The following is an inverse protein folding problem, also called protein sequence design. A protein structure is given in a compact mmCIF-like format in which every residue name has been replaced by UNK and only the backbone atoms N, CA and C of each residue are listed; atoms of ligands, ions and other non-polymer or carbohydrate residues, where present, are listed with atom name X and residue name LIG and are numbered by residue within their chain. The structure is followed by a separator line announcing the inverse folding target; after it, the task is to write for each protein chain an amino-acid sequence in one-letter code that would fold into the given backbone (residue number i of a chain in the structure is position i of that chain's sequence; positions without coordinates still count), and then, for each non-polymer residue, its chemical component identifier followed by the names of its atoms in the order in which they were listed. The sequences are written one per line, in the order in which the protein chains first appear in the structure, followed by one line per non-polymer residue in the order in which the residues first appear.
data_IF_073231268813
#
_entry.id   IF_073231268813
#
_cell.length_a   1.000
_cell.length_b   1.000
_cell.length_c   1.000
_cell.angle_alpha   90.00
_cell.angle_beta   90.00
_cell.angle_gamma   90.00
#
_symmetry.space_group_name_H-M   'P 1'
#
loop_
_entity.id
_entity.type
_entity.pdbx_description
1 polymer ?
#
# COMPACT_ATOMS: atom_id res chain seq x y z
N UNK A 1 33.05 -20.59 -5.46
CA UNK A 1 32.01 -21.54 -5.68
C UNK A 1 31.39 -21.96 -3.85
N UNK A 2 30.14 -21.85 -3.67
CA UNK A 2 29.79 -22.33 -2.54
C UNK A 2 29.88 -24.06 -2.36
N UNK A 3 30.52 -24.58 -1.46
CA UNK A 3 30.39 -25.68 -1.52
C UNK A 3 29.56 -26.71 -1.29
N UNK A 4 29.11 -27.84 -1.49
CA UNK A 4 27.67 -28.29 -0.90
C UNK A 4 27.05 -28.41 0.55
N UNK A 5 27.80 -28.39 1.52
CA UNK A 5 27.47 -28.08 2.94
C UNK A 5 27.03 -27.08 3.05
N UNK A 6 26.89 -25.75 2.10
CA UNK A 6 26.17 -24.44 2.36
C UNK A 6 24.68 -24.60 2.16
N UNK A 7 24.29 -25.44 1.20
CA UNK A 7 22.76 -25.90 1.08
C UNK A 7 22.13 -27.06 1.91
N UNK A 8 22.68 -26.96 2.91
CA UNK A 8 21.79 -27.61 3.74
C UNK A 8 20.88 -27.14 4.29
N UNK A 9 19.52 -27.62 4.76
CA UNK A 9 18.26 -27.60 5.60
C UNK A 9 18.85 -26.25 7.00
N UNK A 10 19.84 -26.54 7.52
CA UNK A 10 20.49 -25.97 8.56
C UNK A 10 20.79 -24.31 8.18
N UNK A 11 21.84 -24.56 7.46
CA UNK A 11 22.38 -23.74 6.91
C UNK A 11 21.51 -22.75 6.42
N UNK A 12 20.40 -23.10 5.76
CA UNK A 12 19.06 -22.06 5.03
C UNK A 12 18.33 -22.00 6.27
N UNK A 13 17.82 -22.51 7.43
CA UNK A 13 17.44 -22.01 8.82
C UNK A 13 17.84 -21.18 9.54
N UNK A 14 18.98 -20.98 9.32
CA UNK A 14 20.52 -20.40 9.92
C UNK A 14 20.61 -19.06 9.13
N UNK A 15 20.43 -18.75 8.04
CA UNK A 15 20.18 -17.30 6.91
C UNK A 15 18.72 -17.19 7.13
N UNK A 16 17.86 -17.55 7.68
CA UNK A 16 16.47 -17.08 7.69
C UNK A 16 16.02 -16.44 9.16
N UNK A 17 16.21 -15.21 8.87
CA UNK A 17 16.87 -14.24 10.03
C UNK A 17 15.06 -13.94 10.79
N UNK A 18 15.00 -14.42 12.31
CA UNK A 18 13.60 -13.93 12.67
C UNK A 18 12.49 -15.53 12.03
N UNK A 19 12.96 -16.13 11.37
CA UNK A 19 11.89 -17.19 10.55
C UNK A 19 11.05 -16.67 9.83
N UNK A 20 11.46 -15.54 8.88
CA UNK A 20 11.05 -14.46 7.65
C UNK A 20 9.31 -13.69 7.95
N UNK A 21 9.28 -12.79 7.47
CA UNK A 21 8.21 -12.03 7.20
C UNK A 21 6.56 -12.67 6.94
N UNK A 22 6.17 -12.47 7.84
CA UNK A 22 4.75 -12.91 7.76
C UNK A 22 3.28 -12.31 6.86
N UNK A 23 3.35 -12.78 5.83
CA UNK A 23 2.34 -11.57 5.10
C UNK A 23 0.98 -11.01 5.79
N UNK A 24 0.30 -12.01 6.69
CA UNK A 24 -0.78 -11.90 7.44
C UNK A 24 -0.65 -10.76 8.60
N UNK A 25 0.96 -10.27 8.74
CA UNK A 25 1.15 -9.34 9.97
C UNK A 25 1.25 -8.19 9.43
N UNK A 26 0.20 -7.35 9.47
CA UNK A 26 0.58 -5.82 8.58
C UNK A 26 -0.52 -4.72 9.02
N UNK A 27 -0.61 -4.00 8.80
CA UNK A 27 -1.62 -2.92 9.45
C UNK A 27 -1.41 -1.79 7.80
N UNK A 28 -2.34 -1.45 7.99
CA UNK A 28 -2.94 0.00 6.99
C UNK A 28 -3.46 1.29 7.92
N UNK A 29 -2.74 2.33 7.55
CA UNK A 29 -3.13 3.88 8.08
C UNK A 29 -3.53 4.09 6.67
N UNK A 30 -4.70 5.15 6.57
CA UNK A 30 -5.39 5.63 5.55
C UNK A 30 -5.45 7.28 6.28
N UNK A 31 -4.93 8.07 6.33
CA UNK A 31 -5.10 9.53 6.29
C UNK A 31 -6.46 10.35 5.22
N UNK A 32 -7.56 10.36 5.39
CA UNK A 32 -8.53 11.07 4.79
C UNK A 32 -8.42 12.48 4.98
N UNK A 33 -9.27 13.17 3.54
CA UNK A 33 -8.92 14.62 3.64
C UNK A 33 -10.38 15.46 4.88
N UNK A 34 -10.00 16.68 4.82
CA UNK A 34 -10.73 17.33 5.14
C UNK A 34 -12.41 17.52 4.64
N UNK A 35 -12.16 17.37 3.86
CA UNK A 35 -13.45 16.70 2.65
C UNK A 35 -14.70 16.10 3.40
N UNK A 36 -14.14 14.85 4.14
CA UNK A 36 -14.21 13.89 4.00
C UNK A 36 -14.95 14.08 6.11
N UNK A 37 -14.08 14.87 6.59
CA UNK A 37 -14.03 15.40 7.85
C UNK A 37 -13.60 14.64 9.03
N UNK A 38 -13.23 15.50 10.01
CA UNK A 38 -12.50 14.30 11.13
C UNK A 38 -13.91 13.02 11.59
N UNK A 39 -12.72 11.78 11.92
CA UNK A 39 -13.45 10.70 12.67
C UNK A 39 -12.59 9.53 13.11
N UNK A 40 -12.24 9.81 14.44
CA UNK A 40 -11.61 8.77 14.98
C UNK A 40 -11.63 7.60 14.77
N UNK A 41 -13.22 7.36 15.26
CA UNK A 41 -13.76 5.96 15.01
C UNK A 41 -13.61 5.39 13.66
N UNK A 42 -13.74 6.17 12.58
CA UNK A 42 -13.83 5.52 11.01
C UNK A 42 -12.01 5.00 10.92
N UNK A 43 -11.16 6.03 11.28
CA UNK A 43 -9.83 6.27 11.35
C UNK A 43 -8.79 4.73 12.10
N UNK A 44 -9.29 4.67 13.25
CA UNK A 44 -8.62 3.35 13.69
C UNK A 44 -9.68 1.75 13.02
N UNK A 45 -11.23 2.34 12.70
CA UNK A 45 -11.35 1.23 11.98
C UNK A 45 -10.79 0.53 10.75
N UNK A 46 -10.61 1.31 9.90
CA UNK A 46 -9.38 1.06 8.86
C UNK A 46 -8.49 0.02 9.08
N UNK A 47 -7.66 0.42 9.63
CA UNK A 47 -6.46 -0.07 10.57
C UNK A 47 -7.20 -1.86 10.77
N UNK A 48 -8.11 -1.64 11.58
CA UNK A 48 -8.52 -3.59 11.33
C UNK A 48 -9.61 -3.97 10.39
N UNK A 49 -10.12 -3.32 10.11
CA UNK A 49 -10.84 -3.83 9.15
C UNK A 49 -10.11 -4.32 7.57
N UNK A 50 -9.06 -3.35 7.36
CA UNK A 50 -8.29 -4.07 5.94
C UNK A 50 -8.06 -5.34 6.08
N UNK A 51 -8.96 -5.95 5.18
CA UNK A 51 -8.20 -7.79 4.77
C UNK A 51 -6.81 -7.87 4.53
N UNK A 52 -6.91 -7.07 3.35
CA UNK A 52 -5.71 -7.58 1.73
C UNK A 52 -5.56 -5.93 2.02
N UNK A 53 -3.86 -5.71 1.61
CA UNK A 53 -3.33 -5.02 1.02
C UNK A 53 -2.00 -5.38 0.36
N UNK A 54 -1.36 -4.47 -0.57
CA UNK A 54 -0.30 -4.84 -1.51
C UNK A 54 0.84 -4.06 -0.84
N UNK A 55 2.27 -4.48 -0.95
CA UNK A 55 3.37 -3.62 -0.87
C UNK A 55 4.04 -3.34 -2.44
N UNK A 56 4.02 -1.98 -2.63
CA UNK A 56 3.51 -1.47 -3.89
C UNK A 56 4.90 -2.07 -5.04
N UNK A 57 4.98 -2.38 -6.03
CA UNK A 57 5.44 -2.62 -7.23
C UNK A 57 6.38 -1.72 -7.51
N UNK A 58 7.89 -1.75 -8.02
CA UNK A 58 9.06 -0.73 -8.47
C UNK A 58 9.29 -1.10 -9.80
N UNK A 59 8.31 -0.42 -10.64
CA UNK A 59 8.60 -0.45 -12.06
C UNK A 59 9.51 0.66 -12.50
N UNK A 60 10.29 0.04 -13.61
CA UNK A 60 11.51 0.71 -14.37
C UNK A 60 11.34 0.78 -15.64
N UNK A 61 11.22 1.93 -16.37
CA UNK A 61 11.12 1.57 -18.01
C UNK A 61 12.19 1.12 -18.96
N UNK A 62 12.10 0.84 -19.88
CA UNK A 62 13.50 0.01 -20.57
C UNK A 62 13.41 0.81 -21.92
N UNK A 63 14.06 1.67 -22.33
CA UNK A 63 14.03 2.23 -23.58
C UNK A 63 15.39 1.81 -24.41
N UNK A 64 14.51 0.81 -25.69
CA UNK A 64 15.45 -0.04 -26.57
C UNK A 64 16.34 1.04 -27.56
N UNK A 65 17.63 0.77 -27.29
CA UNK A 65 18.86 1.32 -28.28
C UNK A 65 18.84 0.54 -29.10
N UNK A 66 18.61 0.26 -30.20
CA UNK A 66 19.39 -0.38 -31.24
C UNK A 66 20.51 0.27 -31.89
N UNK A 67 21.76 -0.87 -32.22
CA UNK A 67 22.63 -0.78 -32.27
C UNK A 67 23.19 -2.13 -33.12
N UNK A 68 23.44 -2.06 -34.73
CA UNK A 68 24.17 -2.54 -35.13
C UNK A 68 23.44 -4.25 -35.62
N UNK A 69 22.02 -4.33 -35.44
CA UNK A 69 21.23 -5.40 -35.60
C UNK A 69 21.33 -6.25 -33.83
N UNK A 70 21.29 -5.62 -32.60
CA UNK A 70 21.09 -5.51 -31.49
C UNK A 70 20.73 -4.65 -30.73
N UNK A 71 19.98 -5.02 -29.77
CA UNK A 71 19.16 -3.78 -28.66
C UNK A 71 20.24 -4.08 -27.66
N UNK A 72 20.22 -2.27 -27.35
CA UNK A 72 21.27 -2.24 -25.97
C UNK A 72 19.90 -1.86 -24.81
N UNK A 73 19.29 -2.53 -23.98
CA UNK A 73 18.36 -1.96 -22.83
C UNK A 73 18.86 -0.76 -21.89
N UNK A 74 18.50 0.38 -21.74
CA UNK A 74 18.80 1.97 -21.23
C UNK A 74 17.77 1.69 -19.84
N UNK A 75 17.69 1.94 -19.00
CA UNK A 75 16.57 2.57 -17.95
C UNK A 75 15.68 3.62 -18.36
N UNK A 76 15.00 3.31 -18.27
CA UNK A 76 14.18 4.57 -18.37
C UNK A 76 13.27 5.13 -17.30
N UNK A 77 12.25 5.73 -17.44
CA UNK A 77 11.21 6.21 -16.29
C UNK A 77 10.49 5.66 -15.68
N UNK A 78 10.35 6.28 -14.14
CA UNK A 78 9.64 5.54 -13.07
C UNK A 78 8.69 5.71 -13.52
N UNK A 79 7.26 4.48 -13.10
CA UNK A 79 6.03 4.55 -13.48
C UNK A 79 5.10 3.62 -12.30
N UNK A 80 4.32 3.94 -11.58
CA UNK A 80 3.84 3.17 -10.32
C UNK A 80 2.04 2.42 -10.75
N UNK A 81 2.17 1.51 -10.40
CA UNK A 81 1.18 0.83 -10.42
C UNK A 81 -0.22 1.75 -9.54
N UNK A 82 -1.53 1.46 -9.55
CA UNK A 82 -2.85 1.71 -8.94
C UNK A 82 -2.16 0.69 -7.70
N UNK A 83 -2.69 1.37 -6.21
CA UNK A 83 -2.91 0.18 -5.44
C UNK A 83 -3.85 0.30 -4.90
N UNK A 84 -4.60 -1.38 -4.35
CA UNK A 84 -5.81 -1.65 -3.92
C UNK A 84 -5.54 -2.03 -2.95
N UNK A 85 -6.65 -1.65 -2.19
CA UNK A 85 -7.05 -2.41 -0.57
C UNK A 85 -8.33 -2.90 -0.43
N UNK A 86 -8.61 -4.12 0.37
CA UNK A 86 -9.88 -5.12 0.29
C UNK A 86 -10.14 -4.85 2.16
N UNK A 87 -11.26 -4.09 2.14
CA UNK A 87 -11.99 -3.92 3.24
C UNK A 87 -13.49 -4.17 3.47
N UNK A 88 -13.09 -5.15 4.84
CA UNK A 88 -14.54 -5.60 5.21
C UNK A 88 -15.39 -4.53 4.98
N UNK A 89 -16.91 -4.98 5.29
CA UNK A 89 -17.57 -4.17 5.22
C UNK A 89 -18.32 -3.85 6.69
N UNK A 90 -18.67 -2.93 7.87
CA UNK A 90 -19.06 -3.41 8.58
C UNK A 90 -20.78 -2.82 8.46
N UNK A 91 -21.67 -2.64 9.05
CA UNK A 91 -23.10 -2.25 9.28
C UNK A 91 -23.07 -0.77 9.49
N UNK A 92 -22.14 -0.51 9.97
CA UNK A 92 -22.73 0.97 10.20
C UNK A 92 -22.04 2.38 8.59
N UNK A 93 -21.57 1.21 7.91
CA UNK A 93 -20.56 1.51 6.45
C UNK A 93 -19.76 3.11 6.96
N UNK A 94 -19.15 3.04 7.78
CA UNK A 94 -18.72 4.55 7.64
C UNK A 94 -16.81 4.47 6.85
N UNK A 95 -16.75 3.34 6.56
CA UNK A 95 -15.50 3.45 5.67
C UNK A 95 -15.93 3.48 4.44
N UNK A 96 -16.81 2.79 4.14
CA UNK A 96 -17.21 2.53 2.45
C UNK A 96 -18.03 4.20 1.89
N UNK A 97 -18.82 4.78 3.57
CA UNK A 97 -19.35 6.17 3.36
C UNK A 97 -18.02 7.27 3.06
N UNK A 98 -17.27 7.49 3.55
CA UNK A 98 -15.95 7.83 3.37
C UNK A 98 -15.66 7.86 2.07
N UNK A 99 -15.03 6.76 1.78
CA UNK A 99 -14.52 6.27 0.28
C UNK A 99 -15.65 7.17 -0.82
N UNK A 100 -16.74 6.91 -0.23
CA UNK A 100 -17.88 7.10 -1.29
C UNK A 100 -17.72 9.38 -1.39
N UNK A 101 -17.78 9.69 -0.03
CA UNK A 101 -17.58 11.08 -0.14
C UNK A 101 -16.48 11.52 -0.78
N UNK A 102 -15.05 10.95 -0.19
CA UNK A 102 -13.52 11.31 -1.18
C UNK A 102 -14.02 11.55 -2.34
N UNK A 103 -14.60 10.70 -3.18
CA UNK A 103 -14.50 10.51 -4.39
C UNK A 103 -15.66 11.27 -4.80
N UNK A 104 -16.70 11.61 -3.94
CA UNK A 104 -17.69 12.80 -4.40
C UNK A 104 -17.51 14.10 -4.40
N UNK A 105 -16.06 14.57 -3.38
CA UNK A 105 -15.84 15.25 -2.97
C UNK A 105 -14.95 15.92 -4.68
N UNK A 106 -14.20 14.36 -4.82
CA UNK A 106 -13.08 14.97 -6.42
C UNK A 106 -13.79 16.09 -7.43
N UNK A 107 -15.32 15.12 -7.79
CA UNK A 107 -15.77 14.69 -9.00
C UNK A 107 -17.45 14.51 -8.31
N UNK A 108 -18.22 15.08 -8.28
CA UNK A 108 -19.59 14.80 -7.48
C UNK A 108 -20.56 14.87 -8.65
N UNK A 109 -21.04 13.45 -8.34
CA UNK A 109 -21.77 12.60 -8.84
C UNK A 109 -23.25 13.29 -9.80
N UNK A 110 -23.95 14.38 -9.34
CA UNK A 110 -25.12 14.94 -9.91
C UNK A 110 -24.49 16.21 -10.67
N UNK A 111 -23.32 17.13 -10.73
CA UNK A 111 -23.28 18.40 -10.73
C UNK A 111 -21.50 18.28 -11.43
N UNK A 112 -20.75 17.49 -11.48
CA UNK A 112 -20.04 17.60 -12.03
C UNK A 112 -18.78 18.03 -11.58
N UNK A 113 -18.93 18.91 -10.52
CA UNK A 113 -18.05 20.11 -9.81
C UNK A 113 -17.34 19.22 -8.75
N UNK A 114 -16.14 19.93 -8.10
CA UNK A 114 -15.45 19.21 -7.30
C UNK A 114 -14.10 19.99 -6.73
N UNK A 115 -13.19 19.55 -6.19
CA UNK A 115 -12.04 20.03 -5.71
C UNK A 115 -10.96 19.87 -6.53
N UNK A 116 -10.59 21.26 -7.03
CA UNK A 116 -9.26 21.56 -8.19
C UNK A 116 -8.44 21.47 -7.93
N UNK A 117 -7.98 21.80 -6.73
CA UNK A 117 -6.83 22.02 -6.23
C UNK A 117 -6.44 20.31 -5.32
N UNK A 118 -5.15 20.03 -6.37
CA UNK A 118 -5.11 18.48 -5.69
C UNK A 118 -4.94 17.96 -4.35
N UNK A 119 -4.10 19.36 -3.75
CA UNK A 119 -3.81 19.62 -2.40
C UNK A 119 -4.96 19.74 -1.47
N UNK A 120 -6.12 19.77 -1.92
CA UNK A 120 -7.21 19.56 -0.92
C UNK A 120 -7.43 18.00 -0.81
N UNK A 121 -7.40 17.68 -1.95
CA UNK A 121 -8.16 16.00 -1.59
C UNK A 121 -6.89 14.95 -2.23
N UNK A 122 -6.06 15.36 -2.21
CA UNK A 122 -4.91 14.27 -1.88
C UNK A 122 -4.65 13.61 -0.42
N UNK A 123 -3.63 13.30 -0.20
CA UNK A 123 -3.43 12.60 1.35
C UNK A 123 -2.13 11.60 1.10
N UNK A 124 -2.08 11.13 2.22
CA UNK A 124 -1.26 10.23 2.91
C UNK A 124 -1.72 8.96 3.10
N UNK A 125 -0.95 7.59 2.80
CA UNK A 125 -1.33 6.33 3.42
C UNK A 125 0.05 5.92 3.52
N UNK A 126 -0.14 4.83 5.02
CA UNK A 126 1.42 3.70 5.14
C UNK A 126 0.42 2.40 5.58
N UNK A 127 1.82 1.38 5.00
CA UNK A 127 1.37 -0.11 4.71
C UNK A 127 2.96 -0.59 5.91
N UNK A 128 2.35 -0.94 7.01
CA UNK A 128 3.64 -1.24 7.89
C UNK A 128 3.58 -2.81 8.07
N UNK A 129 4.12 -3.63 7.90
CA UNK A 129 4.94 -4.84 7.91
C UNK A 129 5.49 -5.17 9.60
N UNK A 130 4.56 -6.27 9.67
CA UNK A 130 4.51 -6.15 11.25
C UNK A 130 5.62 -7.75 11.46
N UNK A 131 5.85 -7.82 12.72
CA UNK A 131 6.83 -8.67 12.73
C UNK A 131 6.14 -9.81 13.82
N UNK A 132 6.59 -10.82 14.39
CA UNK A 132 5.86 -11.50 15.73
C UNK A 132 6.13 -10.89 16.93
N UNK A 133 5.29 -10.62 17.88
CA UNK A 133 5.57 -10.07 19.14
C UNK A 133 6.58 -10.51 19.99
N UNK A 134 7.36 -9.96 20.69
CA UNK A 134 8.60 -11.06 21.62
C UNK A 134 7.36 -10.79 22.64
N UNK A 135 8.12 -12.37 23.62
CA UNK A 135 7.12 -13.00 24.61
C UNK A 135 6.90 -12.01 26.03
N UNK A 136 5.64 -11.18 25.90
CA UNK A 136 5.98 -10.32 27.26
C UNK A 136 4.49 -9.36 27.09
N UNK A 137 4.07 -8.96 28.18
CA UNK A 137 2.58 -8.06 28.36
C UNK A 137 2.71 -6.99 27.95
N UNK A 138 3.99 -6.63 27.56
CA UNK A 138 4.37 -5.45 27.54
C UNK A 138 4.64 -5.48 25.49
N UNK A 139 4.89 -6.73 25.02
CA UNK A 139 5.62 -6.54 23.41
C UNK A 139 4.78 -6.17 22.17
N UNK A 140 4.46 -4.78 22.30
CA UNK A 140 4.41 -4.22 20.66
C UNK A 140 5.22 -5.26 19.45
N UNK A 141 4.28 -5.10 18.91
CA UNK A 141 4.60 -6.09 17.60
C UNK A 141 5.61 -5.17 16.78
N UNK A 142 6.85 -5.90 16.79
CA UNK A 142 7.85 -4.63 16.02
C UNK A 142 7.86 -4.36 14.63
N UNK A 143 7.52 -2.99 13.86
CA UNK A 143 7.41 -3.03 12.78
C UNK A 143 8.76 -2.95 12.10
N UNK A 144 8.72 -4.03 11.30
CA UNK A 144 9.74 -4.37 10.51
C UNK A 144 9.90 -3.36 9.22
N UNK A 145 9.09 -2.94 8.52
CA UNK A 145 9.35 -1.83 7.46
C UNK A 145 7.90 -1.49 7.21
N UNK A 146 8.00 0.11 6.99
CA UNK A 146 6.86 0.77 6.36
C UNK A 146 7.43 1.45 5.42
N UNK A 147 6.04 1.41 4.76
CA UNK A 147 5.86 1.92 3.20
C UNK A 147 5.18 3.14 3.45
N UNK A 148 4.87 4.39 3.16
CA UNK A 148 4.68 5.77 3.04
C UNK A 148 4.29 6.02 1.44
N UNK A 149 2.69 6.25 1.24
CA UNK A 149 2.06 6.90 -0.18
C UNK A 149 1.85 8.27 0.33
N UNK A 150 2.75 8.94 -0.64
CA UNK A 150 2.24 10.10 -0.81
C UNK A 150 1.48 10.56 -2.27
N UNK A 151 0.12 11.82 -1.89
CA UNK A 151 -0.73 12.10 -2.58
C UNK A 151 -1.71 11.02 -2.99
N UNK A 152 -2.05 10.03 -2.05
CA UNK A 152 -3.23 9.00 -2.76
C UNK A 152 -4.40 10.01 -2.60
N UNK A 153 -5.26 9.69 -3.67
CA UNK A 153 -6.79 9.48 -3.77
C UNK A 153 -7.38 8.32 -4.16
N UNK A 154 -8.91 8.06 -4.25
CA UNK A 154 -9.55 6.77 -4.61
C UNK A 154 -9.80 7.68 -6.13
N UNK A 155 -9.57 6.29 -7.01
CA UNK A 155 -9.66 6.42 -7.86
C UNK A 155 -11.19 5.56 -8.68
N UNK A 156 -11.26 4.09 -7.75
CA UNK A 156 -12.32 3.00 -8.02
C UNK A 156 -12.71 2.68 -6.26
N UNK A 157 -14.07 2.71 -6.40
CA UNK A 157 -14.41 2.26 -5.40
C UNK A 157 -15.24 1.11 -5.97
N UNK A 158 -15.00 -0.11 -5.66
CA UNK A 158 -15.53 -1.02 -6.25
C UNK A 158 -17.24 -1.08 -5.63
N UNK A 159 -18.00 -1.99 -6.23
CA UNK A 159 -19.48 -2.60 -6.25
C UNK A 159 -18.84 -3.71 -5.22
N UNK A 160 -20.45 -4.18 -4.17
CA UNK A 160 -20.71 -4.92 -3.47
C UNK A 160 -21.67 -5.89 -4.12
N UNK A 161 -21.00 -7.42 -4.13
CA UNK A 161 -22.47 -7.97 -4.74
C UNK A 161 -23.64 -8.34 -4.14
N UNK A 162 -24.59 -8.18 -3.86
CA UNK A 162 -25.71 -8.56 -2.95
C UNK A 162 -26.03 -9.98 -3.63
N UNK A 163 -26.30 -10.93 -2.72
CA UNK A 163 -27.37 -12.00 -3.15
C UNK A 163 -27.83 -12.66 -1.79
N UNK A 164 -28.94 -13.09 -2.18
CA UNK A 164 -30.05 -13.59 -1.33
C UNK A 164 -29.26 -15.24 -0.68
N UNK A 165 -29.03 -15.62 -1.48
CA UNK A 165 -27.93 -16.74 -1.97
C UNK A 165 -26.76 -17.09 -1.09
N UNK A 166 -26.66 -16.23 -0.55
CA UNK A 166 -25.16 -15.85 0.11
C UNK A 166 -25.34 -16.13 1.49
N UNK A 167 -24.69 -17.16 1.75
CA UNK A 167 -25.40 -17.50 3.50
C UNK A 167 -24.11 -17.68 4.40
N UNK A 168 -23.85 -16.84 5.18
CA UNK A 168 -22.33 -17.05 6.21
C UNK A 168 -21.12 -16.07 5.54
N UNK A 169 -21.82 -15.40 4.79
CA UNK A 169 -19.96 -14.42 4.00
C UNK A 169 -21.06 -13.49 4.55
N UNK A 170 -19.46 -12.16 5.30
CA UNK A 170 -19.38 -10.88 5.43
C UNK A 170 -18.69 -9.97 3.90
N UNK A 171 -19.86 -8.76 3.74
CA UNK A 171 -19.54 -8.08 2.87
C UNK A 171 -18.13 -7.60 2.75
N UNK A 172 -17.47 -7.80 1.75
CA UNK A 172 -16.34 -6.90 1.28
C UNK A 172 -15.99 -6.05 -0.17
N UNK A 173 -15.39 -4.82 -0.24
CA UNK A 173 -15.40 -4.09 -1.00
C UNK A 173 -14.04 -3.80 -1.13
N UNK A 174 -13.50 -3.89 -2.36
CA UNK A 174 -12.05 -3.00 -3.08
C UNK A 174 -12.18 -1.58 -3.41
N UNK A 175 -11.15 -0.82 -2.95
CA UNK A 175 -10.81 0.82 -2.86
C UNK A 175 -9.35 0.90 -3.78
N UNK A 176 -9.37 0.90 -4.95
CA UNK A 176 -8.31 1.68 -5.71
C UNK A 176 -7.46 2.95 -5.63
N UNK A 177 -6.44 3.07 -5.19
CA UNK A 177 -5.75 4.18 -5.20
C UNK A 177 -4.72 4.72 -6.07
N UNK A 178 -4.98 6.18 -6.45
CA UNK A 178 -3.75 6.28 -7.46
C UNK A 178 -2.98 7.40 -6.19
N UNK A 179 -1.76 7.33 -6.56
CA UNK A 179 -0.54 8.40 -5.84
C UNK A 179 0.49 8.45 -6.72
N UNK A 180 0.88 9.80 -6.34
CA UNK A 180 2.67 10.26 -6.89
C UNK A 180 3.51 9.51 -6.73
N UNK A 181 4.09 8.89 -5.96
CA UNK A 181 4.88 8.16 -5.26
C UNK A 181 5.13 7.29 -3.82
N UNK A 182 5.82 6.42 -3.33
CA UNK A 182 5.46 5.58 -2.09
C UNK A 182 7.66 5.74 -1.78
N UNK A 183 7.48 6.17 -0.47
CA UNK A 183 8.92 6.36 0.12
C UNK A 183 8.85 4.92 1.28
N UNK A 184 10.30 4.11 1.75
CA UNK A 184 10.26 3.01 2.49
C UNK A 184 10.89 4.28 3.83
N UNK A 185 10.19 4.24 4.95
CA UNK A 185 10.37 4.63 6.21
C UNK A 185 11.36 4.11 6.73
N UNK A 186 12.43 4.36 7.07
CA UNK A 186 13.66 3.67 8.32
C UNK A 186 14.73 3.10 7.06
N UNK A 187 14.66 3.32 5.65
CA UNK A 187 15.92 3.24 5.33
C UNK A 187 16.88 4.45 4.99
N UNK A 188 17.78 4.47 5.12
CA UNK A 188 18.78 5.73 4.36
C UNK A 188 18.52 5.66 2.85
N UNK A 189 18.28 7.18 2.28
CA UNK A 189 17.63 7.48 0.91
C UNK A 189 19.31 7.15 -0.15
N UNK A 190 19.27 6.26 -0.98
CA UNK A 190 20.59 6.17 -1.57
C UNK A 190 20.91 7.46 -2.27
N UNK A 191 20.13 8.22 -2.33
CA UNK A 191 20.26 9.85 -3.24
C UNK A 191 21.33 10.79 -2.53
N UNK A 192 21.89 10.26 -1.24
CA UNK A 192 22.89 11.13 -0.33
C UNK A 192 24.76 10.90 -0.55
N UNK A 193 24.90 10.01 -1.66
CA UNK A 193 25.53 9.31 -1.98
C UNK A 193 26.45 9.69 -3.38
N UNK A 194 25.58 10.59 -4.14
CA UNK A 194 25.68 10.84 -5.57
C UNK A 194 26.44 12.34 -5.58
N UNK A 195 26.89 12.75 -4.55
CA UNK A 195 27.68 14.05 -4.83
C UNK A 195 29.13 14.02 -4.34
N UNK A 196 30.09 13.35 -5.59
CA UNK A 196 31.30 13.17 -5.37
C UNK A 196 31.93 12.13 -5.93
N UNK A 197 31.66 12.45 -7.42
CA UNK A 197 32.65 11.65 -8.55
C UNK A 197 32.16 12.70 -9.73
N UNK A 198 32.82 13.83 -9.83
CA UNK A 198 33.31 14.29 -10.98
C UNK A 198 34.52 14.45 -11.51
#
# INVERSE_FOLDING_TARGET
MATFRERSISAFRGKLTGGGARSNLFEVDITFPTSVGPDNVRDEKVNFLCKAAEIPASNLGNIPVPYRGRVLPVAGDRTFDPWTVTIINDTDFLIRDAMERWSNSINDLQTAQGLVDPAAYQTRAFVKQLGRSGSGPDSKEPVLRTYLFEGIYPNVVSSIPLDFGATDQIEEFQTTFNYLFYEVLGQASPSSELTEAG
#
